data_IF_252051005297
#
_entry.id   IF_252051005297
#
_cell.length_a   1.000
_cell.length_b   1.000
_cell.length_c   1.000
_cell.angle_alpha   90.00
_cell.angle_beta   90.00
_cell.angle_gamma   90.00
#
_symmetry.space_group_name_H-M   'P 1'
#
loop_
_entity.id
_entity.type
_entity.pdbx_description
1 polymer ?
#
# COMPACT_ATOMS: atom_id res chain seq x y z
N UNK A 1 5.21 -11.35 11.77
CA UNK A 1 4.50 -10.99 10.89
C UNK A 1 3.93 -11.90 9.84
N UNK A 2 2.59 -12.46 9.43
CA UNK A 2 1.67 -13.72 8.68
C UNK A 2 1.88 -13.23 6.93
N UNK A 3 2.63 -13.04 6.23
CA UNK A 3 2.69 -13.02 4.65
C UNK A 3 1.35 -13.40 4.43
N UNK A 4 0.37 -13.10 3.77
CA UNK A 4 -0.88 -13.27 3.52
C UNK A 4 -0.91 -13.39 1.81
N UNK A 5 -1.47 -14.24 1.48
CA UNK A 5 -1.91 -14.76 0.00
C UNK A 5 -2.44 -13.65 -0.53
N UNK A 6 -1.75 -13.12 -2.05
CA UNK A 6 -2.90 -11.99 -2.73
C UNK A 6 -4.09 -12.88 -3.28
N UNK A 7 -5.15 -12.18 -3.30
CA UNK A 7 -6.51 -12.39 -4.12
C UNK A 7 -5.84 -13.28 -4.82
N UNK A 8 -6.94 -14.53 -5.63
CA UNK A 8 -6.76 -15.33 -6.84
C UNK A 8 -6.32 -14.71 -8.02
N UNK A 9 -7.82 -13.79 -8.44
CA UNK A 9 -7.42 -12.92 -9.23
C UNK A 9 -5.80 -12.10 -9.78
N UNK A 10 -5.70 -11.29 -8.74
CA UNK A 10 -4.49 -10.69 -8.85
C UNK A 10 -3.37 -12.03 -9.08
N UNK A 11 -3.24 -13.05 -8.29
CA UNK A 11 -2.37 -13.95 -8.26
C UNK A 11 -2.11 -14.19 -10.05
N UNK A 12 -3.24 -14.74 -10.69
CA UNK A 12 -3.77 -15.21 -11.80
C UNK A 12 -2.70 -13.74 -13.09
N UNK A 13 -3.40 -12.80 -12.32
CA UNK A 13 -2.75 -11.79 -13.24
C UNK A 13 -0.97 -11.30 -13.39
N UNK A 14 -0.53 -11.52 -12.36
CA UNK A 14 0.38 -11.91 -12.25
C UNK A 14 1.76 -13.50 -13.08
N UNK A 15 0.78 -13.87 -12.96
CA UNK A 15 1.39 -15.30 -13.55
C UNK A 15 1.08 -15.44 -14.86
N UNK A 16 -0.25 -14.28 -16.06
CA UNK A 16 -0.21 -14.14 -16.92
C UNK A 16 0.54 -13.11 -17.65
N UNK A 17 1.17 -12.25 -16.92
CA UNK A 17 2.35 -11.08 -16.95
C UNK A 17 3.90 -11.89 -16.95
N UNK A 18 3.67 -13.12 -16.00
CA UNK A 18 5.09 -13.56 -16.10
C UNK A 18 5.93 -12.64 -15.20
N UNK A 19 4.98 -12.11 -14.29
CA UNK A 19 6.02 -11.31 -13.29
C UNK A 19 7.30 -11.59 -12.09
N UNK A 20 8.01 -10.64 -12.27
CA UNK A 20 9.10 -11.47 -11.74
C UNK A 20 8.60 -11.85 -10.31
N UNK A 21 9.76 -12.05 -9.40
CA UNK A 21 9.30 -13.16 -8.41
C UNK A 21 10.16 -12.25 -7.41
N UNK A 22 10.70 -11.11 -7.28
CA UNK A 22 11.08 -10.41 -6.40
C UNK A 22 9.44 -9.11 -6.62
N UNK A 23 9.00 -8.65 -7.56
CA UNK A 23 7.38 -8.30 -8.06
C UNK A 23 6.75 -8.50 -7.04
N UNK A 24 6.56 -9.79 -6.89
CA UNK A 24 5.37 -10.83 -6.93
C UNK A 24 5.48 -11.08 -4.95
N UNK A 25 6.47 -10.96 -4.85
CA UNK A 25 7.00 -10.78 -2.88
C UNK A 25 6.88 -9.43 -2.24
N UNK A 26 7.25 -8.70 -3.29
CA UNK A 26 7.23 -7.26 -2.97
C UNK A 26 5.60 -6.70 -2.94
N UNK A 27 4.65 -7.56 -4.19
CA UNK A 27 3.71 -6.68 -4.10
C UNK A 27 2.88 -7.51 -2.79
N UNK A 28 2.81 -8.66 -1.97
CA UNK A 28 2.72 -9.73 -1.25
C UNK A 28 2.76 -8.96 0.23
N UNK A 29 4.17 -8.25 0.48
CA UNK A 29 4.46 -7.63 1.76
C UNK A 29 3.48 -6.69 1.99
N UNK A 30 3.51 -5.85 0.46
CA UNK A 30 2.98 -4.62 1.09
C UNK A 30 1.31 -4.37 0.93
N UNK A 31 0.97 -5.60 0.34
CA UNK A 31 -0.66 -6.03 0.60
C UNK A 31 -0.90 -6.15 2.09
N UNK A 32 0.07 -7.26 2.87
CA UNK A 32 0.44 -7.69 3.77
C UNK A 32 0.01 -6.81 5.35
N UNK A 33 1.29 -6.14 4.71
CA UNK A 33 1.37 -4.38 5.24
C UNK A 33 -0.19 -3.54 5.50
N UNK A 34 -0.62 -3.24 4.05
CA UNK A 34 -2.17 -2.67 4.43
C UNK A 34 -3.16 -3.28 4.83
N UNK A 35 -3.11 -4.79 5.03
CA UNK A 35 -3.97 -5.83 5.78
C UNK A 35 -3.58 -5.10 7.17
N UNK A 36 -2.49 -5.24 7.98
CA UNK A 36 -2.18 -4.98 8.77
C UNK A 36 -2.42 -3.85 9.83
N UNK A 37 -2.46 -3.13 8.97
CA UNK A 37 -2.71 -1.50 9.14
C UNK A 37 -3.87 -1.22 9.41
N UNK A 38 -4.74 -1.33 8.33
CA UNK A 38 -6.46 -1.77 8.10
C UNK A 38 -7.02 -2.82 9.45
N UNK A 39 -6.96 -3.51 10.04
CA UNK A 39 -6.77 -4.24 11.27
C UNK A 39 -6.67 -3.54 12.15
N UNK A 40 -5.28 -2.70 12.48
CA UNK A 40 -5.22 -2.31 13.44
C UNK A 40 -6.45 -0.85 13.57
N UNK A 41 -6.77 -0.21 12.84
CA UNK A 41 -7.12 0.69 12.23
C UNK A 41 -8.49 0.57 12.38
N UNK A 42 -9.15 -0.37 12.22
CA UNK A 42 -10.94 -0.74 12.81
C UNK A 42 -11.06 -1.49 14.34
N UNK A 43 -9.61 -2.03 14.78
CA UNK A 43 -9.61 -1.91 16.50
C UNK A 43 -9.52 -1.00 16.54
N UNK A 44 -8.66 -0.14 16.37
CA UNK A 44 -8.27 1.23 17.40
C UNK A 44 -9.46 2.40 16.90
N UNK A 45 -10.63 2.23 16.03
CA UNK A 45 -11.92 3.43 15.30
C UNK A 45 -12.22 2.46 14.94
N UNK A 46 -13.57 1.72 15.46
CA UNK A 46 -14.65 0.62 14.77
C UNK A 46 -15.14 1.30 13.73
N UNK A 47 -15.57 2.90 14.35
CA UNK A 47 -16.64 4.04 13.36
C UNK A 47 -15.69 4.50 12.06
N UNK A 48 -14.51 4.10 11.83
CA UNK A 48 -13.83 4.52 10.57
C UNK A 48 -14.55 3.25 9.50
N UNK A 49 -14.80 4.08 8.75
CA UNK A 49 -15.18 3.44 7.27
C UNK A 49 -14.02 3.60 6.40
N UNK A 50 -13.43 2.48 5.72
CA UNK A 50 -12.32 1.95 4.96
C UNK A 50 -13.48 1.36 4.14
N UNK A 51 -13.05 2.27 2.44
CA UNK A 51 -13.16 1.32 1.21
C UNK A 51 -11.80 0.32 1.15
N UNK A 52 -12.18 -1.09 1.70
CA UNK A 52 -11.20 -2.05 2.00
C UNK A 52 -10.82 -2.89 1.10
N UNK A 53 -11.66 -3.29 -0.17
CA UNK A 53 -11.26 -3.25 -1.53
C UNK A 53 -10.64 -2.45 -2.52
N UNK A 54 -10.69 -0.67 -2.18
CA UNK A 54 -9.77 -0.08 -3.05
C UNK A 54 -8.25 -0.47 -1.98
N UNK A 55 -8.45 0.03 -1.01
CA UNK A 55 -6.91 -0.03 0.00
C UNK A 55 -6.12 -1.49 0.07
N UNK A 56 -6.75 -2.49 -0.46
CA UNK A 56 -6.18 -3.99 -0.66
C UNK A 56 -5.72 -4.36 -2.03
N UNK A 57 -6.40 -3.67 -2.92
CA UNK A 57 -6.08 -4.24 -4.33
C UNK A 57 -5.51 -3.42 -4.87
N UNK A 58 -5.43 -1.84 -4.28
CA UNK A 58 -4.25 -0.59 -4.56
C UNK A 58 -3.17 -1.18 -3.97
N UNK A 59 -2.70 -1.66 -2.76
CA UNK A 59 -1.82 -2.25 -2.10
C UNK A 59 -1.12 -3.20 -3.02
N UNK A 60 -1.95 -4.62 -3.51
CA UNK A 60 -1.61 -5.53 -4.11
C UNK A 60 -1.09 -5.33 -5.48
N UNK A 61 -1.89 -4.11 -6.15
CA UNK A 61 -1.25 -3.78 -7.44
C UNK A 61 -0.42 -2.37 -7.45
N UNK A 62 -0.38 -1.39 -7.04
CA UNK A 62 0.73 -0.20 -7.10
C UNK A 62 1.45 -0.66 -8.14
N UNK A 63 2.38 -1.24 -8.08
CA UNK A 63 3.47 -1.80 -8.87
C UNK A 63 3.27 -2.58 -9.95
N UNK A 64 2.33 -2.84 -10.19
CA UNK A 64 2.30 -3.67 -11.54
C UNK A 64 2.78 -3.61 -12.82
N UNK A 65 2.99 -2.36 -12.88
CA UNK A 65 3.49 -1.77 -14.45
C UNK A 65 5.09 -2.59 -14.44
N UNK A 66 5.90 -2.85 -13.13
CA UNK A 66 7.04 -3.30 -12.89
C UNK A 66 7.32 -4.89 -13.39
N UNK A 67 6.48 -5.20 -13.87
CA UNK A 67 6.43 -6.72 -14.82
C UNK A 67 6.41 -6.00 -16.52
N UNK A 68 6.20 -5.12 -17.04
CA UNK A 68 6.93 -4.25 -17.92
C UNK A 68 7.98 -3.55 -17.78
N UNK A 69 8.52 -3.07 -16.87
CA UNK A 69 9.57 -2.78 -16.35
C UNK A 69 10.47 -2.99 -15.41
N UNK A 70 10.63 -4.61 -15.30
CA UNK A 70 11.64 -5.17 -14.33
C UNK A 70 12.53 -4.80 -13.75
N UNK A 71 13.63 -3.89 -14.88
CA UNK A 71 14.52 -2.53 -14.66
C UNK A 71 14.27 -1.48 -13.47
N UNK A 72 13.06 -1.35 -13.37
CA UNK A 72 12.46 -0.37 -12.26
C UNK A 72 12.54 -1.07 -10.94
N UNK A 73 12.75 -2.15 -10.77
CA UNK A 73 12.92 -3.05 -9.68
C UNK A 73 14.00 -2.41 -8.82
N UNK A 74 14.72 -2.58 -9.08
CA UNK A 74 16.23 -2.09 -9.04
C UNK A 74 17.05 -0.75 -9.51
N UNK A 75 16.44 -0.12 -10.23
CA UNK A 75 17.22 1.28 -10.85
C UNK A 75 15.76 2.03 -10.45
N UNK A 76 15.89 3.10 -10.48
CA UNK A 76 15.11 4.32 -10.00
C UNK A 76 14.33 4.88 -11.34
N UNK A 77 13.03 4.65 -11.64
CA UNK A 77 12.31 5.43 -12.67
C UNK A 77 10.76 5.03 -11.99
N UNK A 78 9.87 5.78 -13.35
CA UNK A 78 8.47 5.49 -13.04
C UNK A 78 7.45 5.43 -14.65
N UNK A 79 8.30 4.57 -15.22
CA UNK A 79 7.38 4.25 -16.17
C UNK A 79 6.72 3.36 -15.70
N UNK A 80 6.85 2.09 -14.72
CA UNK A 80 5.41 1.37 -14.05
C UNK A 80 4.22 1.96 -13.73
N UNK A 81 4.12 3.45 -13.40
CA UNK A 81 3.28 4.11 -13.16
C UNK A 81 2.42 4.23 -13.90
N UNK A 82 2.54 4.75 -15.24
CA UNK A 82 1.88 4.78 -16.22
C UNK A 82 1.72 3.05 -17.13
N UNK A 83 2.33 2.40 -17.24
CA UNK A 83 2.32 1.09 -17.63
C UNK A 83 1.14 0.46 -16.69
N UNK A 84 0.81 0.63 -15.33
CA UNK A 84 0.29 -0.19 -14.27
C UNK A 84 -1.16 0.44 -14.65
N UNK A 85 -1.21 1.98 -14.59
CA UNK A 85 -2.55 2.65 -15.13
C UNK A 85 -3.51 1.96 -16.30
N UNK A 86 -2.56 2.27 -17.73
CA UNK A 86 -3.06 1.52 -18.49
C UNK A 86 -3.31 -0.02 -18.49
N UNK A 87 -2.62 -0.95 -18.05
CA UNK A 87 -2.70 -2.19 -18.11
C UNK A 87 -3.77 -3.12 -17.27
N UNK A 88 -4.21 -1.96 -15.95
CA UNK A 88 -5.76 -1.89 -15.21
C UNK A 88 -6.84 -1.45 -16.00
N UNK A 89 -6.85 -0.53 -16.64
CA UNK A 89 -7.87 0.32 -17.44
C UNK A 89 -8.03 -1.05 -18.39
N UNK A 90 -7.02 -1.60 -19.08
CA UNK A 90 -7.52 -2.57 -20.13
C UNK A 90 -8.12 -3.76 -19.55
N UNK A 91 -7.65 -4.34 -18.53
CA UNK A 91 -8.04 -5.65 -17.32
C UNK A 91 -9.35 -5.00 -16.66
N UNK A 92 -9.81 -3.92 -17.33
CA UNK A 92 -11.38 -3.54 -16.08
C UNK A 92 -11.14 -3.32 -15.12
N UNK A 93 -10.41 -3.09 -14.13
CA UNK A 93 -10.32 -2.49 -12.87
C UNK A 93 -10.97 -1.13 -12.43
N UNK A 94 -11.37 -1.09 -11.15
CA UNK A 94 -12.32 0.22 -11.02
C UNK A 94 -11.69 1.05 -10.99
N UNK A 95 -12.05 2.26 -11.39
CA UNK A 95 -11.52 3.36 -11.41
C UNK A 95 -10.74 4.05 -10.32
N UNK A 96 -11.30 3.93 -9.19
CA UNK A 96 -10.70 3.93 -8.07
C UNK A 96 -9.29 3.25 -8.24
N UNK A 97 -9.31 1.97 -7.74
CA UNK A 97 -7.97 1.26 -8.22
C UNK A 97 -7.13 1.45 -8.97
N UNK A 98 -7.50 1.72 -10.03
CA UNK A 98 -6.63 2.27 -11.30
C UNK A 98 -5.70 3.61 -10.91
N UNK A 99 -6.95 5.11 -10.28
CA UNK A 99 -6.54 5.96 -9.65
C UNK A 99 -5.37 5.48 -8.72
N UNK A 100 -5.50 4.97 -7.77
CA UNK A 100 -4.36 4.58 -6.94
C UNK A 100 -3.29 4.20 -7.23
N UNK A 101 -2.98 2.88 -8.38
CA UNK A 101 -1.98 3.06 -8.70
C UNK A 101 -1.06 3.66 -9.34
N UNK A 102 -1.87 4.89 -9.91
CA UNK A 102 -0.99 6.20 -10.85
C UNK A 102 -0.53 6.98 -9.72
N UNK A 103 -1.40 6.93 -8.53
CA UNK A 103 -0.96 8.10 -7.56
C UNK A 103 -0.11 8.03 -5.90
N UNK A 104 0.18 6.77 -6.45
CA UNK A 104 1.35 5.72 -5.47
C UNK A 104 2.10 6.81 -4.58
N UNK A 105 2.73 7.31 -5.61
CA UNK A 105 4.15 7.91 -5.55
C UNK A 105 3.65 9.36 -5.04
N UNK A 106 2.51 9.80 -5.49
CA UNK A 106 2.46 11.44 -5.02
C UNK A 106 1.03 11.65 -4.56
N UNK A 107 1.70 10.70 -3.12
CA UNK A 107 0.96 11.42 -1.90
C UNK A 107 0.96 12.46 -1.20
N UNK A 108 1.13 13.43 -1.67
CA UNK A 108 1.70 15.12 -0.58
C UNK A 108 0.33 16.11 -1.62
N UNK A 109 -0.07 15.10 -2.60
CA UNK A 109 -1.36 15.55 -2.70
C UNK A 109 -2.72 15.77 -2.02
N UNK A 110 -3.18 16.90 -1.73
CA UNK A 110 -4.18 17.36 -0.40
C UNK A 110 -5.76 16.47 -1.41
N UNK A 111 -5.54 16.11 -2.49
CA UNK A 111 -7.08 15.64 -3.04
C UNK A 111 -6.76 13.54 -2.77
N UNK A 112 -5.97 13.07 -1.75
CA UNK A 112 -5.39 11.80 -1.80
C UNK A 112 -6.53 11.62 -0.71
N UNK A 113 -7.24 10.42 -0.99
CA UNK A 113 -8.07 9.33 -0.08
C UNK A 113 -7.29 8.94 1.00
N UNK A 114 -7.89 8.92 1.97
CA UNK A 114 -7.01 7.73 2.82
C UNK A 114 -6.42 6.57 2.76
N UNK A 115 -7.48 5.78 1.57
CA UNK A 115 -7.10 4.77 1.40
C UNK A 115 -5.86 4.89 0.51
N UNK A 116 -5.57 5.75 -0.52
CA UNK A 116 -4.45 6.06 -1.42
C UNK A 116 -2.96 6.86 -0.37
N UNK A 117 -3.23 7.34 0.73
CA UNK A 117 -2.27 7.56 1.72
C UNK A 117 -1.91 6.31 2.44
N UNK A 118 -2.78 5.03 2.73
CA UNK A 118 -2.81 3.78 3.54
C UNK A 118 -2.05 2.68 2.45
N UNK A 119 -2.04 3.35 1.03
CA UNK A 119 -1.23 2.18 0.31
C UNK A 119 -0.52 2.95 -0.01
N UNK A 120 0.38 3.78 0.25
CA UNK A 120 1.52 4.69 -0.33
C UNK A 120 2.41 4.50 1.19
N UNK A 121 1.65 4.52 2.28
CA UNK A 121 2.18 4.10 3.99
C UNK A 121 2.79 2.93 4.05
N UNK A 122 1.95 1.95 3.45
CA UNK A 122 2.08 0.35 3.35
C UNK A 122 3.52 0.32 2.92
N UNK A 123 3.62 1.07 1.56
CA UNK A 123 4.79 0.50 0.54
C UNK A 123 6.09 1.20 0.89
N UNK A 124 5.89 2.56 1.87
CA UNK A 124 7.12 2.65 2.63
C UNK A 124 7.11 2.11 3.78
N UNK A 125 6.51 1.75 4.70
CA UNK A 125 7.03 1.43 6.23
C UNK A 125 7.41 -0.20 6.02
N UNK A 126 6.65 -1.07 5.18
CA UNK A 126 7.47 -2.43 4.69
C UNK A 126 9.01 -2.72 5.50
N UNK A 127 9.59 -1.57 4.99
CA UNK A 127 10.90 -1.98 5.04
C UNK A 127 11.91 -1.21 6.37
N UNK A 128 10.68 -0.52 6.96
CA UNK A 128 11.06 -0.01 8.64
C UNK A 128 11.33 1.24 8.35
N UNK A 129 11.04 1.68 6.66
CA UNK A 129 11.32 3.45 6.64
C UNK A 129 9.53 4.27 7.48
N UNK A 130 9.95 5.13 8.10
CA UNK A 130 9.23 6.10 8.47
C UNK A 130 9.07 7.15 7.37
N UNK A 131 7.78 7.94 7.35
CA UNK A 131 8.26 9.31 6.56
C UNK A 131 7.10 10.21 7.03
N UNK A 132 7.48 10.98 8.01
CA UNK A 132 6.51 11.82 8.85
C UNK A 132 5.89 12.53 7.99
N UNK A 133 5.82 12.94 6.81
CA UNK A 133 4.97 13.97 6.17
C UNK A 133 4.04 13.29 5.85
N UNK A 134 4.23 11.85 5.19
CA UNK A 134 2.89 11.13 4.64
C UNK A 134 2.20 10.66 5.85
N UNK A 135 2.95 10.32 7.21
CA UNK A 135 2.13 10.21 8.54
C UNK A 135 1.67 11.12 8.75
N UNK A 136 1.67 12.82 8.76
CA UNK A 136 0.62 13.16 9.33
C UNK A 136 -0.44 13.64 8.78
N UNK A 137 0.02 13.73 7.54
CA UNK A 137 -1.04 13.28 5.94
C UNK A 137 -2.20 12.41 6.32
N UNK A 138 -1.28 11.18 6.80
CA UNK A 138 -2.70 9.86 7.15
C UNK A 138 -3.15 10.37 8.07
N UNK A 139 -2.41 11.12 9.60
CA UNK A 139 -3.46 11.06 10.80
C UNK A 139 -4.17 12.23 10.44
N UNK A 140 -3.98 13.51 10.24
CA UNK A 140 -4.76 14.24 9.68
C UNK A 140 -6.49 13.82 9.00
N UNK A 141 -6.23 12.99 8.08
CA UNK A 141 -7.70 12.12 7.27
C UNK A 141 -8.20 11.18 8.43
N UNK A 142 -7.41 10.32 9.25
CA UNK A 142 -8.15 9.87 10.24
C UNK A 142 -9.02 10.41 11.28
N UNK A 143 -8.33 11.73 11.57
CA UNK A 143 -9.04 12.42 12.88
C UNK A 143 -10.06 13.72 12.27
N UNK A 144 -9.91 13.73 10.85
CA UNK A 144 -11.04 14.44 9.89
C UNK A 144 -12.55 13.19 10.18
N UNK A 145 -11.83 12.06 9.78
CA UNK A 145 -13.17 11.17 9.63
C UNK A 145 -13.82 10.19 10.69
N UNK A 146 -13.40 10.30 12.03
CA UNK A 146 -13.25 9.93 13.35
C UNK A 146 -13.57 10.81 13.92
N UNK A 147 -13.72 12.51 13.37
CA UNK A 147 -13.74 13.60 14.50
C UNK A 147 -12.88 13.57 16.00
N UNK A 148 -11.89 13.07 15.72
CA UNK A 148 -10.62 12.36 16.89
C UNK A 148 -9.71 14.16 16.67
N UNK A 149 -9.38 14.39 17.89
CA UNK A 149 -8.29 15.18 18.46
C UNK A 149 -7.20 14.70 17.73
N UNK A 150 -6.39 15.76 16.69
CA UNK A 150 -5.19 15.26 16.09
C UNK A 150 -4.32 14.14 17.19
N UNK A 151 -3.99 14.90 18.17
CA UNK A 151 -2.73 14.29 18.91
C UNK A 151 -3.01 12.80 19.24
N UNK A 152 -4.16 12.45 19.78
CA UNK A 152 -5.23 11.20 20.42
C UNK A 152 -4.43 10.44 18.72
N UNK A 153 -4.89 10.53 17.93
CA UNK A 153 -4.47 10.32 16.54
C UNK A 153 -3.18 10.02 16.54
N UNK A 154 -2.42 10.96 16.26
CA UNK A 154 -1.12 10.46 16.56
C UNK A 154 -0.35 9.79 17.42
N UNK A 155 -1.14 9.61 18.55
CA UNK A 155 -0.26 8.47 19.56
C UNK A 155 -0.70 7.29 19.18
N UNK A 156 -1.59 7.06 18.37
CA UNK A 156 -2.02 5.54 18.54
C UNK A 156 -1.82 4.99 17.16
N UNK A 157 -1.00 6.35 15.92
CA UNK A 157 -0.84 5.79 15.00
C UNK A 157 0.70 5.22 15.08
N UNK A 158 0.76 6.22 15.72
CA UNK A 158 2.53 6.09 15.91
C UNK A 158 3.04 4.67 16.93
N UNK A 159 1.95 4.29 17.83
CA UNK A 159 2.24 2.88 18.25
C UNK A 159 1.97 1.50 16.94
N UNK A 160 1.13 2.21 15.98
CA UNK A 160 0.41 0.88 15.42
C UNK A 160 1.83 0.64 13.98
N UNK A 161 2.60 1.82 13.71
CA UNK A 161 3.23 2.17 12.75
C UNK A 161 5.03 1.60 13.20
N UNK A 162 5.15 1.70 14.54
CA UNK A 162 6.34 1.38 15.34
C UNK A 162 6.15 -0.04 15.51
N UNK A 163 5.06 -0.85 15.86
CA UNK A 163 5.12 -2.53 15.83
C UNK A 163 5.30 -3.24 14.42
N UNK A 164 4.70 -1.93 13.52
CA UNK A 164 4.44 -2.61 11.99
C UNK A 164 6.36 -3.10 11.92
N UNK A 165 7.10 -1.48 11.77
CA UNK A 165 8.48 -1.50 11.30
C UNK A 165 9.11 -2.53 12.85
N UNK A 166 8.38 -3.03 13.82
CA UNK A 166 9.01 -3.60 14.35
C UNK A 166 9.46 -5.23 13.51
N UNK A 167 8.33 -5.61 12.65
CA UNK A 167 8.68 -6.86 11.92
C UNK A 167 9.19 -6.96 10.49
N UNK A 168 10.56 -5.19 10.59
CA UNK A 168 11.48 -5.62 8.95
C UNK A 168 12.30 -6.56 8.84
N UNK A 169 12.65 -7.64 9.70
CA UNK A 169 13.73 -8.49 9.07
C UNK A 169 12.92 -9.76 8.90
N UNK A 170 11.82 -9.92 9.31
CA UNK A 170 11.04 -11.23 8.58
C UNK A 170 10.74 -10.15 7.30
N UNK A 171 10.12 -9.73 6.91
CA UNK A 171 9.85 -8.87 5.62
C UNK A 171 10.94 -8.78 4.85
N UNK A 172 12.33 -8.67 5.03
CA UNK A 172 13.54 -8.73 4.12
C UNK A 172 13.65 -9.80 4.12
N UNK A 173 13.92 -10.72 5.10
CA UNK A 173 13.98 -12.30 4.59
C UNK A 173 12.98 -12.94 3.78
N UNK A 174 11.95 -12.39 3.69
CA UNK A 174 10.98 -12.97 2.88
C UNK A 174 11.30 -12.25 1.39
N UNK A 175 11.68 -11.21 1.25
CA UNK A 175 11.96 -10.70 -0.01
C UNK A 175 13.11 -11.00 -0.94
N UNK A 176 14.13 -11.12 0.32
CA UNK A 176 15.38 -11.94 -0.70
C UNK A 176 15.67 -12.81 -0.52
N UNK A 177 14.81 -14.04 0.55
CA UNK A 177 14.88 -15.58 -0.32
C UNK A 177 14.08 -15.91 -1.59
#
# INVERSE_FOLDING_TARGET
MNIQELPNEINQLLEDLNAPSGLRKHLQIVYSTATEIMESLKKEWPELKLNETLLLHGAALHDIGKAEHPEELSEPGNRHVKAGYQLLLERGYSKKVVRAVLVHEDWNNPDRSLEELLISLSDIIWNGIRNNELEEFTIKRIAERTQTDFWDVYMKMDAILSEIAEGVDERLGYQGG
#
